data_IF_538673422929
#
_entry.id   IF_538673422929
#
_cell.length_a   1.000
_cell.length_b   1.000
_cell.length_c   1.000
_cell.angle_alpha   90.00
_cell.angle_beta   90.00
_cell.angle_gamma   90.00
#
_symmetry.space_group_name_H-M   'P 1'
#
loop_
_entity.id
_entity.type
_entity.pdbx_description
1 polymer ?
#
# COMPACT_ATOMS: atom_id res chain seq x y z
N UNK A 1 -15.95 18.63 -13.76
CA UNK A 1 -15.97 18.17 -12.44
C UNK A 1 -17.13 17.30 -12.38
N UNK A 2 -17.23 16.43 -10.96
CA UNK A 2 -18.02 15.14 -11.33
C UNK A 2 -19.78 15.81 -11.39
N UNK A 3 -20.51 15.11 -11.90
CA UNK A 3 -22.34 15.36 -11.70
C UNK A 3 -22.51 14.85 -10.55
N UNK A 4 -23.74 15.55 -9.98
CA UNK A 4 -24.38 14.38 -9.05
C UNK A 4 -24.68 12.77 -9.35
N UNK A 5 -24.19 12.53 -10.03
CA UNK A 5 -24.87 11.21 -10.26
C UNK A 5 -23.30 10.47 -10.76
N UNK A 6 -22.14 11.28 -11.13
CA UNK A 6 -21.21 10.13 -10.43
C UNK A 6 -21.19 10.30 -9.23
N UNK A 7 -21.55 11.40 -8.28
CA UNK A 7 -20.93 10.57 -7.01
C UNK A 7 -22.38 10.18 -6.06
N UNK A 8 -23.28 9.75 -6.55
CA UNK A 8 -24.24 8.61 -6.20
C UNK A 8 -23.99 7.28 -6.75
N UNK A 9 -23.09 7.17 -8.08
CA UNK A 9 -22.56 5.89 -8.66
C UNK A 9 -21.33 5.67 -7.72
N UNK A 10 -21.03 6.45 -7.25
CA UNK A 10 -19.84 6.29 -6.06
C UNK A 10 -19.93 5.65 -4.10
N UNK A 11 -21.06 6.54 -4.20
CA UNK A 11 -21.56 6.20 -2.73
C UNK A 11 -22.09 4.89 -3.13
N UNK A 12 -23.02 4.26 -3.95
CA UNK A 12 -23.55 3.01 -4.09
C UNK A 12 -22.12 1.96 -4.26
N UNK A 13 -20.79 2.24 -4.53
CA UNK A 13 -20.32 1.60 -4.94
C UNK A 13 -19.51 1.04 -3.75
N UNK A 14 -19.64 2.05 -2.70
CA UNK A 14 -18.64 2.56 -1.94
C UNK A 14 -19.46 1.41 -0.56
N UNK A 15 -20.63 1.64 -0.54
CA UNK A 15 -22.03 0.63 -0.07
C UNK A 15 -21.48 -0.37 -0.93
N UNK A 16 -21.65 -0.83 -1.64
CA UNK A 16 -21.48 -2.43 -2.23
C UNK A 16 -20.17 -3.18 -1.66
N UNK A 17 -19.02 -2.40 -1.88
CA UNK A 17 -17.71 -3.08 -1.85
C UNK A 17 -17.69 -3.32 -0.10
N UNK A 18 -18.57 -2.41 1.00
CA UNK A 18 -18.90 -2.88 2.48
C UNK A 18 -19.29 -4.16 2.51
N UNK A 19 -20.83 -4.46 2.01
CA UNK A 19 -21.37 -5.53 1.52
C UNK A 19 -20.70 -6.93 0.89
N UNK A 20 -19.48 -6.72 0.12
CA UNK A 20 -18.73 -7.77 -0.68
C UNK A 20 -17.47 -8.15 0.32
N UNK A 21 -17.55 -7.32 1.56
CA UNK A 21 -16.62 -8.00 2.46
C UNK A 21 -15.28 -7.35 1.79
N UNK A 22 -14.71 -6.05 0.87
CA UNK A 22 -13.59 -5.68 1.01
C UNK A 22 -13.10 -4.44 1.90
N UNK A 23 -11.96 -5.02 2.33
CA UNK A 23 -11.48 -4.67 3.73
C UNK A 23 -10.96 -3.25 3.42
N UNK A 24 -10.52 -3.24 2.11
CA UNK A 24 -10.09 -1.39 1.57
C UNK A 24 -10.81 -0.38 2.34
N UNK A 25 -12.32 -0.13 2.38
CA UNK A 25 -13.15 0.25 2.55
C UNK A 25 -13.23 0.85 3.46
N UNK A 26 -12.66 0.18 4.92
CA UNK A 26 -12.71 0.49 6.21
C UNK A 26 -11.83 1.91 6.49
N UNK A 27 -11.03 2.66 6.31
CA UNK A 27 -10.44 3.80 6.13
C UNK A 27 -11.21 4.72 5.72
N UNK A 28 -11.68 4.80 4.57
CA UNK A 28 -12.96 5.48 4.22
C UNK A 28 -14.15 5.80 5.12
N UNK A 29 -14.59 4.43 5.76
CA UNK A 29 -15.60 4.61 6.76
C UNK A 29 -15.22 5.40 8.13
N UNK A 30 -14.40 5.16 8.62
CA UNK A 30 -13.85 5.75 9.73
C UNK A 30 -13.29 7.50 9.78
N UNK A 31 -13.75 8.40 8.52
CA UNK A 31 -14.14 9.39 8.32
C UNK A 31 -15.24 10.20 9.14
N UNK A 32 -16.64 9.20 9.06
CA UNK A 32 -17.44 9.41 9.63
C UNK A 32 -16.84 9.19 11.42
N UNK A 33 -17.35 10.14 11.96
CA UNK A 33 -16.66 10.33 13.79
C UNK A 33 -17.22 8.78 14.64
N UNK A 34 -18.36 8.63 14.23
CA UNK A 34 -19.35 7.21 14.87
C UNK A 34 -18.13 6.08 14.52
N UNK A 35 -17.41 5.79 13.42
CA UNK A 35 -16.63 5.07 13.14
C UNK A 35 -15.23 4.73 13.31
N UNK A 36 -14.47 5.65 14.01
CA UNK A 36 -13.35 6.13 13.85
C UNK A 36 -12.18 4.72 14.43
N UNK A 37 -13.11 4.33 15.59
CA UNK A 37 -12.57 2.80 16.36
C UNK A 37 -13.04 1.66 16.02
N UNK A 38 -13.19 1.57 15.36
CA UNK A 38 -14.24 0.27 14.52
C UNK A 38 -13.31 -0.18 13.51
N UNK A 39 -12.98 -1.59 14.12
CA UNK A 39 -12.39 -2.53 13.23
C UNK A 39 -12.81 -2.77 11.67
N UNK A 40 -12.05 -3.17 10.57
CA UNK A 40 -12.20 -3.78 9.54
C UNK A 40 -12.96 -4.51 9.70
N UNK A 41 -12.87 -5.59 10.20
CA UNK A 41 -14.25 -6.55 10.60
C UNK A 41 -14.94 -6.45 11.12
N UNK A 42 -15.44 -5.33 11.62
CA UNK A 42 -16.93 -4.91 12.64
C UNK A 42 -17.11 -3.91 11.73
N UNK A 43 -16.81 -3.54 11.23
CA UNK A 43 -17.51 -2.79 10.21
C UNK A 43 -18.01 -3.40 8.73
N UNK A 44 -17.04 -4.21 8.43
CA UNK A 44 -17.52 -5.69 7.57
C UNK A 44 -18.73 -6.11 7.65
N UNK A 45 -19.46 -6.06 9.08
CA UNK A 45 -20.58 -6.78 9.36
C UNK A 45 -21.48 -5.85 9.91
N UNK A 46 -21.22 -4.61 9.59
CA UNK A 46 -22.40 -3.66 10.08
C UNK A 46 -23.40 -3.47 8.70
N UNK A 47 -24.22 -2.85 9.20
CA UNK A 47 -25.70 -2.69 8.25
C UNK A 47 -25.47 -1.04 7.33
N UNK A 48 -24.31 -1.28 6.74
CA UNK A 48 -23.84 -0.04 6.29
C UNK A 48 -24.81 0.58 5.03
N UNK A 49 -25.75 1.82 5.57
CA UNK A 49 -26.31 2.63 5.17
C UNK A 49 -25.97 3.76 4.17
N UNK A 50 -26.94 3.49 2.62
CA UNK A 50 -26.53 4.57 1.35
C UNK A 50 -26.29 5.87 1.81
N UNK A 51 -27.04 6.15 2.95
CA UNK A 51 -27.00 7.67 3.56
C UNK A 51 -25.56 7.88 4.11
N UNK A 52 -24.84 7.16 4.81
CA UNK A 52 -23.15 7.34 5.48
C UNK A 52 -22.73 6.78 4.38
N UNK A 53 -22.94 6.04 3.39
CA UNK A 53 -21.93 6.24 1.72
C UNK A 53 -21.93 7.54 1.22
N UNK A 54 -22.90 8.00 1.08
CA UNK A 54 -23.29 9.77 0.60
C UNK A 54 -22.66 10.68 1.59
N UNK A 55 -22.68 10.80 3.30
CA UNK A 55 -22.15 11.73 4.18
C UNK A 55 -20.76 11.39 3.52
N UNK A 56 -19.79 10.49 3.69
CA UNK A 56 -18.92 9.89 2.99
C UNK A 56 -18.40 10.61 1.77
N UNK A 57 -18.81 10.63 1.18
CA UNK A 57 -18.04 11.02 -0.31
C UNK A 57 -18.81 12.62 -0.36
N UNK A 58 -19.75 12.88 0.22
CA UNK A 58 -19.46 14.68 0.45
C UNK A 58 -18.25 15.48 1.28
N UNK A 59 -17.84 14.58 2.51
CA UNK A 59 -16.66 15.09 2.91
C UNK A 59 -15.06 14.48 2.26
N UNK A 60 -15.57 13.76 1.01
CA UNK A 60 -14.30 13.00 0.61
C UNK A 60 -14.22 14.41 -0.96
N UNK A 61 -15.16 14.84 -1.10
CA UNK A 61 -15.30 16.17 -2.04
C UNK A 61 -14.82 17.29 -1.57
N UNK A 62 -15.02 17.23 -0.08
CA UNK A 62 -15.38 19.05 0.47
C UNK A 62 -15.77 19.80 0.95
N UNK A 63 -17.22 18.65 0.86
CA UNK A 63 -18.28 19.44 1.84
C UNK A 63 -18.57 18.87 2.70
N UNK A 64 -19.12 19.18 3.53
CA UNK A 64 -19.92 19.11 5.19
C UNK A 64 -21.06 18.02 5.54
N UNK A 65 -21.59 18.20 4.13
CA UNK A 65 -22.96 17.39 3.72
C UNK A 65 -23.16 16.72 2.45
N UNK A 66 -23.90 15.61 2.29
CA UNK A 66 -24.62 15.31 1.76
C UNK A 66 -25.60 16.76 0.70
N UNK A 67 -25.95 17.07 1.27
CA UNK A 67 -27.21 18.13 0.76
C UNK A 67 -26.17 19.65 0.37
N UNK A 68 -25.23 19.87 1.37
CA UNK A 68 -24.41 21.15 0.87
C UNK A 68 -23.97 20.47 -0.64
N UNK A 69 -23.37 19.03 -1.18
CA UNK A 69 -23.20 18.75 -1.96
C UNK A 69 -23.94 18.71 -3.37
N UNK A 70 -24.87 18.28 -2.85
CA UNK A 70 -25.96 18.58 -3.81
C UNK A 70 -26.10 20.17 -4.48
N UNK A 71 -26.58 21.09 -3.48
CA UNK A 71 -26.44 22.68 -3.76
C UNK A 71 -25.53 22.94 -4.40
N UNK A 72 -24.20 22.91 -4.41
CA UNK A 72 -23.13 23.37 -5.05
C UNK A 72 -22.91 22.56 -6.18
N UNK A 73 -23.16 21.02 -6.49
CA UNK A 73 -23.10 20.61 -7.89
C UNK A 73 -24.47 21.06 -9.02
N UNK A 74 -25.82 21.81 -8.28
CA UNK A 74 -26.74 21.53 -8.65
C UNK A 74 -26.86 23.21 -9.15
N UNK A 75 -25.55 23.98 -8.62
CA UNK A 75 -25.45 25.52 -9.00
C UNK A 75 -24.14 25.71 -9.75
N UNK A 76 -23.33 24.56 -10.17
CA UNK A 76 -22.54 24.71 -10.99
C UNK A 76 -22.62 24.24 -12.36
N UNK A 77 -22.45 25.29 -13.20
CA UNK A 77 -22.62 25.12 -14.87
C UNK A 77 -21.64 23.91 -15.35
N UNK A 78 -22.20 22.93 -16.02
CA UNK A 78 -21.09 21.98 -16.39
C UNK A 78 -20.19 22.69 -17.59
N UNK A 79 -18.59 21.95 -17.07
CA UNK A 79 -17.70 22.19 -17.79
C UNK A 79 -17.47 21.06 -18.95
N UNK A 80 -17.22 21.40 -20.09
CA UNK A 80 -17.22 20.38 -21.24
C UNK A 80 -15.95 19.31 -20.47
N UNK A 81 -16.32 18.07 -21.22
CA UNK A 81 -15.43 17.17 -21.09
C UNK A 81 -13.81 17.32 -21.29
N UNK A 82 -12.93 17.10 -20.46
CA UNK A 82 -11.37 17.36 -21.17
C UNK A 82 -11.25 15.97 -22.08
N UNK A 83 -10.17 16.68 -22.96
CA UNK A 83 -10.03 15.41 -23.97
C UNK A 83 -8.99 14.22 -23.39
N UNK A 84 -8.99 13.03 -23.87
CA UNK A 84 -7.88 11.91 -23.04
C UNK A 84 -6.77 12.52 -23.21
N UNK A 85 -5.48 12.65 -22.32
CA UNK A 85 -4.24 12.43 -22.33
C UNK A 85 -3.88 11.02 -22.17
N UNK A 86 -2.50 10.91 -23.26
CA UNK A 86 -2.18 9.64 -22.96
C UNK A 86 -1.36 9.26 -21.92
N UNK A 87 -1.78 7.70 -21.68
CA UNK A 87 -1.47 7.17 -20.46
C UNK A 87 0.39 6.95 -20.63
N UNK A 88 0.97 7.38 -19.41
CA UNK A 88 2.20 7.13 -18.60
C UNK A 88 2.56 6.55 -18.07
N UNK A 89 3.24 5.53 -18.53
CA UNK A 89 3.54 5.02 -16.83
C UNK A 89 5.03 4.99 -16.05
N UNK A 90 4.78 4.55 -15.07
CA UNK A 90 5.76 5.34 -13.95
C UNK A 90 6.85 4.27 -13.67
N UNK A 91 7.22 3.61 -12.16
CA UNK A 91 7.84 2.91 -12.18
C UNK A 91 7.39 1.73 -11.11
N UNK A 92 8.09 0.33 -11.85
CA UNK A 92 6.91 -0.56 -10.80
C UNK A 92 7.86 -0.67 -9.75
N UNK A 93 6.51 -0.95 -8.57
CA UNK A 93 6.97 -1.36 -7.10
C UNK A 93 6.65 -2.73 -6.75
N UNK A 94 7.81 -3.31 -6.70
CA UNK A 94 7.36 -5.10 -5.72
C UNK A 94 6.03 -5.03 -4.46
N UNK A 95 5.63 -5.90 -4.69
CA UNK A 95 4.96 -5.96 -3.91
C UNK A 95 4.78 -7.27 -2.75
N UNK A 96 5.78 -7.24 -1.49
CA UNK A 96 6.35 -8.29 -0.74
C UNK A 96 5.00 -8.83 -0.07
N UNK A 97 4.72 -10.40 0.65
CA UNK A 97 3.70 -10.76 1.11
C UNK A 97 4.50 -11.24 2.58
N UNK A 98 3.85 -10.63 3.42
CA UNK A 98 4.16 -10.44 5.23
C UNK A 98 2.81 -11.32 5.78
N UNK A 99 3.54 -11.88 6.85
CA UNK A 99 2.38 -12.24 8.02
C UNK A 99 1.67 -10.91 8.67
N UNK A 100 2.69 -10.14 8.63
CA UNK A 100 2.19 -8.84 9.86
C UNK A 100 2.60 -7.49 9.34
N UNK A 101 1.87 -6.80 8.77
CA UNK A 101 1.97 -5.62 8.09
C UNK A 101 2.95 -4.51 8.64
N UNK A 102 2.27 -4.35 10.03
CA UNK A 102 3.04 -3.13 10.80
C UNK A 102 4.70 -3.88 11.47
N UNK A 103 4.65 -5.29 11.70
CA UNK A 103 5.88 -5.74 12.03
C UNK A 103 7.24 -5.49 10.46
N UNK A 104 6.51 -5.87 9.38
CA UNK A 104 7.34 -5.55 8.43
C UNK A 104 7.87 -4.52 8.38
N UNK A 105 6.49 -3.33 8.42
CA UNK A 105 7.17 -1.97 8.19
C UNK A 105 8.10 -1.09 9.06
N UNK A 106 8.12 -1.70 10.41
CA UNK A 106 8.74 -1.47 11.27
C UNK A 106 10.14 -2.26 11.03
N UNK A 107 10.76 -3.37 10.30
CA UNK A 107 11.83 -3.97 10.15
C UNK A 107 12.47 -3.53 9.41
N UNK A 108 11.55 -3.06 7.98
CA UNK A 108 12.05 -2.06 6.90
C UNK A 108 12.70 -0.79 7.55
N UNK A 109 12.20 0.16 8.10
CA UNK A 109 12.52 0.99 9.28
C UNK A 109 13.53 1.11 9.76
N UNK A 110 13.92 0.24 10.80
CA UNK A 110 14.91 0.20 11.50
C UNK A 110 15.98 -0.67 11.68
N UNK A 111 15.49 -1.40 10.46
CA UNK A 111 16.69 -2.55 10.13
C UNK A 111 17.31 -2.31 8.70
N UNK A 112 16.49 -1.73 8.05
CA UNK A 112 17.59 -1.26 6.64
C UNK A 112 16.99 0.74 5.98
N UNK A 113 16.99 1.22 6.97
CA UNK A 113 16.31 2.52 6.92
C UNK A 113 15.34 3.10 6.03
N UNK A 114 14.13 2.42 5.21
CA UNK A 114 13.52 2.92 4.97
C UNK A 114 12.37 3.85 5.74
N UNK A 115 11.98 4.70 5.51
CA UNK A 115 10.51 5.55 6.09
C UNK A 115 9.00 4.26 5.66
N UNK A 116 8.86 4.84 6.59
CA UNK A 116 6.75 4.22 6.69
C UNK A 116 6.11 5.29 5.83
N UNK A 117 5.54 4.64 4.69
CA UNK A 117 4.47 5.90 3.86
C UNK A 117 3.04 5.83 4.86
N UNK A 118 3.04 4.82 4.67
CA UNK A 118 1.43 4.63 5.17
C UNK A 118 1.08 3.24 5.35
N UNK A 119 0.31 2.82 6.31
CA UNK A 119 -0.24 1.41 7.01
C UNK A 119 -1.63 1.64 6.62
N UNK A 120 -2.53 0.76 5.56
CA UNK A 120 -4.03 0.79 5.45
C UNK A 120 -4.80 -0.42 6.25
N UNK A 121 -5.48 -0.12 6.36
CA UNK A 121 -6.13 -1.31 7.60
C UNK A 121 -6.32 -1.15 8.70
N UNK A 122 -7.58 -1.56 9.76
CA UNK A 122 -7.20 -1.91 11.05
C UNK A 122 -7.64 -3.37 11.61
N UNK A 123 -6.96 -3.84 11.89
CA UNK A 123 -5.23 -3.72 11.65
C UNK A 123 -5.19 -3.95 10.60
N UNK A 124 -3.84 -3.66 10.38
CA UNK A 124 -3.08 -3.47 8.93
C UNK A 124 -3.31 -4.57 7.90
N UNK A 125 -3.88 -4.32 6.91
CA UNK A 125 -3.64 -5.77 5.75
C UNK A 125 -2.70 -5.55 4.87
N UNK A 126 -2.40 -3.82 4.35
CA UNK A 126 -1.31 -3.29 3.46
C UNK A 126 -0.60 -2.29 3.77
N UNK A 127 0.65 -1.98 3.20
CA UNK A 127 1.51 -0.59 3.67
C UNK A 127 2.17 -0.58 2.85
N UNK A 128 3.11 0.69 2.62
CA UNK A 128 4.28 1.23 1.71
C UNK A 128 5.29 1.61 2.97
N UNK A 129 7.07 1.20 2.07
CA UNK A 129 7.67 1.74 2.63
C UNK A 129 8.33 2.22 1.81
N UNK A 130 9.43 3.17 1.67
CA UNK A 130 10.43 4.26 0.62
C UNK A 130 11.96 4.53 1.62
N UNK A 131 12.43 4.49 0.39
CA UNK A 131 14.11 4.89 1.00
C UNK A 131 14.38 5.28 -0.37
N UNK A 132 14.59 6.78 -0.19
CA UNK A 132 15.35 7.60 -1.62
C UNK A 132 14.26 7.24 -2.54
N UNK A 133 14.73 6.32 -4.03
CA UNK A 133 13.71 6.18 -4.99
C UNK A 133 12.92 4.93 -5.27
N UNK A 134 13.16 4.56 -3.98
CA UNK A 134 13.10 2.85 -3.91
C UNK A 134 11.31 2.59 -3.18
N UNK A 135 10.76 1.98 -3.71
CA UNK A 135 9.30 1.75 -3.21
C UNK A 135 9.07 0.15 -2.89
N UNK A 136 8.64 -0.32 -1.45
CA UNK A 136 8.12 -1.85 -1.88
C UNK A 136 6.80 -1.26 -0.85
N UNK A 137 5.95 -2.15 -1.61
CA UNK A 137 4.63 -2.47 -1.11
C UNK A 137 4.71 -3.83 -0.22
N UNK A 138 3.97 -3.63 1.37
CA UNK A 138 3.91 -4.79 2.15
C UNK A 138 1.93 -5.10 1.59
N UNK A 139 1.79 -6.70 1.51
CA UNK A 139 0.33 -6.68 1.62
C UNK A 139 0.49 -7.91 2.84
N UNK A 140 -0.70 -8.41 3.81
CA UNK A 140 -0.66 -9.21 4.41
C UNK A 140 -1.05 -10.46 3.59
N UNK A 141 -0.67 -11.80 3.66
CA UNK A 141 -1.01 -12.95 3.46
C UNK A 141 -1.29 -14.00 4.47
N UNK A 142 -2.01 -14.98 4.52
CA UNK A 142 -2.59 -15.86 5.41
C UNK A 142 -1.48 -17.02 5.56
N UNK A 143 -1.15 -17.44 4.62
CA UNK A 143 -0.94 -18.83 4.25
C UNK A 143 1.36 -18.21 3.20
N UNK A 144 2.11 -18.80 2.97
CA UNK A 144 3.05 -18.55 2.91
C UNK A 144 2.89 -18.96 0.76
N UNK A 145 3.50 -17.86 0.04
CA UNK A 145 3.40 -17.68 -1.04
C UNK A 145 3.74 -18.45 -2.20
N UNK A 146 5.17 -19.16 -1.15
CA UNK A 146 6.38 -20.14 -1.37
C UNK A 146 6.47 -21.17 -1.09
N UNK A 147 6.48 -22.09 -1.64
CA UNK A 147 6.04 -23.67 -1.08
C UNK A 147 7.88 -23.77 -0.26
N UNK A 148 7.92 -24.65 0.78
CA UNK A 148 9.32 -24.29 1.37
C UNK A 148 10.20 -24.75 1.49
N UNK A 149 9.96 -25.20 0.13
CA UNK A 149 11.83 -25.67 -0.45
C UNK A 149 12.47 -24.49 -1.56
N UNK A 150 11.42 -23.43 -2.28
CA UNK A 150 11.57 -22.30 -2.88
C UNK A 150 11.78 -21.31 -2.75
N UNK A 151 11.36 -20.95 -0.90
CA UNK A 151 12.17 -20.19 -0.25
C UNK A 151 13.17 -20.71 0.32
N UNK A 152 13.90 -21.84 -0.03
CA UNK A 152 15.70 -22.09 0.55
C UNK A 152 16.47 -21.74 -0.31
N UNK A 153 15.73 -21.47 -1.85
CA UNK A 153 16.44 -21.40 -3.12
C UNK A 153 17.22 -20.09 -3.14
N UNK A 154 18.75 -20.67 -3.22
CA UNK A 154 19.76 -19.74 -2.87
C UNK A 154 19.74 -18.91 -4.25
N UNK A 155 19.90 -17.38 -3.94
CA UNK A 155 19.44 -16.50 -5.09
C UNK A 155 17.88 -16.01 -5.58
N UNK A 156 17.60 -16.52 -4.79
CA UNK A 156 15.75 -16.12 -4.83
C UNK A 156 15.60 -14.69 -4.82
N UNK A 157 15.02 -13.87 -5.84
CA UNK A 157 15.01 -12.72 -5.41
C UNK A 157 13.24 -12.35 -5.30
N UNK A 158 12.86 -11.25 -4.70
CA UNK A 158 11.48 -11.23 -4.36
C UNK A 158 10.86 -9.32 -4.88
N UNK A 159 12.69 -8.80 -4.98
CA UNK A 159 12.88 -7.36 -5.35
C UNK A 159 14.15 -6.58 -5.57
N UNK A 160 14.16 -5.83 -6.48
CA UNK A 160 15.38 -5.95 -7.12
C UNK A 160 15.68 -4.51 -6.89
N UNK A 161 16.27 -4.05 -5.99
CA UNK A 161 16.96 -2.31 -6.06
C UNK A 161 18.01 -1.81 -6.42
N UNK A 162 18.29 -1.14 -7.73
CA UNK A 162 19.33 -0.47 -8.22
C UNK A 162 20.33 0.32 -6.69
N UNK A 163 21.32 0.49 -6.21
CA UNK A 163 21.91 1.33 -5.78
C UNK A 163 23.81 1.41 -5.87
N UNK A 164 23.82 2.80 -5.97
CA UNK A 164 24.77 3.36 -6.74
C UNK A 164 26.31 3.01 -5.59
N UNK A 165 26.06 3.17 -4.66
CA UNK A 165 26.86 2.67 -3.49
C UNK A 165 26.60 1.61 -2.71
N UNK A 166 26.50 0.55 -3.62
CA UNK A 166 26.04 -0.99 -2.99
C UNK A 166 27.12 -1.38 -1.57
N UNK A 167 28.42 -1.23 -1.80
CA UNK A 167 29.29 -1.79 -0.82
C UNK A 167 29.17 -0.60 0.79
N UNK A 168 29.02 0.66 0.57
CA UNK A 168 28.74 1.57 1.79
C UNK A 168 27.36 0.72 2.10
N UNK A 169 26.70 0.99 1.52
CA UNK A 169 25.03 0.22 2.01
C UNK A 169 25.31 -1.63 2.28
N UNK A 170 25.94 -2.15 2.06
CA UNK A 170 26.43 -3.18 2.72
C UNK A 170 27.27 -3.06 4.04
N UNK A 171 28.27 -2.13 4.62
CA UNK A 171 28.92 -1.63 5.44
C UNK A 171 27.95 -1.61 6.39
N UNK A 172 26.93 0.06 6.26
CA UNK A 172 25.99 0.11 6.69
C UNK A 172 25.13 -1.06 7.36
N UNK A 173 24.99 -1.84 6.79
CA UNK A 173 23.37 -2.77 6.84
C UNK A 173 24.36 -4.11 8.03
N UNK A 174 25.64 -4.22 7.46
CA UNK A 174 26.42 -5.28 8.47
C UNK A 174 26.65 -4.77 10.02
N UNK A 175 26.79 -3.34 10.14
CA UNK A 175 26.80 -2.43 11.03
C UNK A 175 25.38 -1.96 12.14
N UNK A 176 23.95 -1.91 11.45
CA UNK A 176 22.80 -2.44 11.92
C UNK A 176 22.36 -3.71 12.42
N UNK A 177 23.37 -5.08 12.09
CA UNK A 177 23.41 -5.95 12.70
C UNK A 177 22.26 -7.28 11.55
N UNK A 178 22.11 -6.47 10.50
CA UNK A 178 21.39 -7.08 9.32
C UNK A 178 22.08 -8.22 8.91
N UNK A 179 21.47 -9.52 8.94
CA UNK A 179 22.19 -10.54 8.05
C UNK A 179 21.96 -11.00 7.28
N UNK A 180 23.33 -10.77 5.98
CA UNK A 180 22.96 -11.12 4.63
C UNK A 180 22.66 -12.54 4.10
N UNK A 181 21.47 -12.89 3.53
CA UNK A 181 21.44 -13.92 2.91
C UNK A 181 22.32 -14.61 1.91
N UNK A 182 22.81 -13.63 0.97
CA UNK A 182 23.96 -13.32 0.43
C UNK A 182 24.82 -12.60 0.49
N UNK A 183 25.93 -12.83 0.87
CA UNK A 183 27.30 -11.64 0.86
C UNK A 183 27.06 -10.95 0.11
N UNK A 184 28.09 -9.63 0.10
CA UNK A 184 28.28 -9.15 -1.32
C UNK A 184 28.96 -10.06 -2.54
N UNK A 185 28.66 -9.83 -3.29
CA UNK A 185 29.17 -11.25 -4.33
C UNK A 185 29.29 -10.83 -5.57
N UNK A 186 30.06 -10.50 -6.00
CA UNK A 186 30.74 -10.20 -7.75
C UNK A 186 29.84 -11.30 -8.36
N UNK A 187 28.76 -10.88 -9.36
CA UNK A 187 27.90 -12.17 -10.11
C UNK A 187 28.51 -12.18 -11.59
N UNK A 188 28.37 -13.49 -11.70
CA UNK A 188 29.33 -13.80 -13.23
C UNK A 188 28.62 -13.34 -14.06
N UNK A 189 27.41 -12.63 -14.52
CA UNK A 189 26.86 -11.81 -15.36
C UNK A 189 27.28 -10.15 -15.38
N UNK A 190 28.02 -9.75 -14.10
CA UNK A 190 27.85 -8.65 -13.84
C UNK A 190 27.70 -8.03 -12.74
N UNK A 191 27.91 -6.76 -12.22
CA UNK A 191 27.19 -6.18 -11.33
C UNK A 191 27.74 -7.05 -10.12
N UNK A 192 27.67 -5.91 -8.71
CA UNK A 192 27.65 -6.49 -7.42
C UNK A 192 26.86 -6.30 -6.42
N UNK A 193 26.30 -7.10 -5.90
CA UNK A 193 24.75 -7.24 -5.12
C UNK A 193 24.61 -7.83 -3.93
N UNK A 194 23.80 -8.28 -3.25
CA UNK A 194 24.06 -8.54 -1.67
C UNK A 194 22.89 -9.04 -1.37
N UNK A 195 22.22 -9.91 -0.91
CA UNK A 195 20.41 -10.32 -0.46
C UNK A 195 20.38 -10.03 1.09
N UNK A 196 19.17 -9.06 1.49
CA UNK A 196 18.71 -9.68 2.55
C UNK A 196 17.27 -10.04 2.55
N UNK A 197 17.16 -10.91 3.92
CA UNK A 197 15.91 -11.39 4.27
C UNK A 197 15.21 -10.86 5.27
N UNK A 198 14.04 -10.34 4.58
CA UNK A 198 13.10 -9.37 5.46
C UNK A 198 12.32 -10.68 6.92
N UNK A 199 11.52 -10.97 7.67
CA UNK A 199 10.92 -11.37 8.97
C UNK A 199 10.13 -12.91 8.41
N UNK A 200 9.46 -12.35 7.11
CA UNK A 200 9.07 -13.19 6.29
C UNK A 200 9.40 -14.06 5.19
N UNK A 201 10.85 -14.29 5.20
CA UNK A 201 11.27 -14.91 4.46
C UNK A 201 11.84 -14.14 3.15
N UNK A 202 10.90 -12.63 2.73
CA UNK A 202 11.20 -12.03 1.40
C UNK A 202 12.64 -11.51 1.05
N UNK A 203 13.04 -11.96 0.13
CA UNK A 203 14.64 -11.31 -0.20
C UNK A 203 14.60 -10.52 -1.13
N UNK A 204 15.69 -9.42 -0.67
CA UNK A 204 15.55 -7.98 -1.15
C UNK A 204 17.05 -7.91 -1.35
N UNK A 205 17.24 -8.22 -2.98
CA UNK A 205 18.94 -7.79 -3.99
C UNK A 205 18.89 -6.36 -3.79
N UNK A 206 20.26 -6.08 -3.23
CA UNK A 206 20.72 -4.80 -3.95
C UNK A 206 21.85 -4.73 -4.46
N UNK A 207 21.57 -4.60 -5.79
CA UNK A 207 22.44 -4.40 -6.75
C UNK A 207 23.46 -3.08 -7.08
N UNK A 208 24.91 -2.93 -7.49
CA UNK A 208 25.53 -2.00 -7.85
C UNK A 208 26.01 -2.36 -9.05
#
# INVERSE_FOLDING_TARGET
MPTLETYKKQAKQLQRWQRDGNHSVGGRIRQLPRYRDVTDPELLALNFKLAEAQEIIALEAGYESWAALRAAVEDASPRPPEAPKPALLDAARPVLFVRDVRAAAEFYRDRLGFGVDFLHGHPPFYGSVSRDDATLHLRLVHEPVLVADAAREEGLIMAFIETRNVKELYAEYLAAGVEPAQKLTKQAWGGTDFIVRDLDGNTVAFVG
#
